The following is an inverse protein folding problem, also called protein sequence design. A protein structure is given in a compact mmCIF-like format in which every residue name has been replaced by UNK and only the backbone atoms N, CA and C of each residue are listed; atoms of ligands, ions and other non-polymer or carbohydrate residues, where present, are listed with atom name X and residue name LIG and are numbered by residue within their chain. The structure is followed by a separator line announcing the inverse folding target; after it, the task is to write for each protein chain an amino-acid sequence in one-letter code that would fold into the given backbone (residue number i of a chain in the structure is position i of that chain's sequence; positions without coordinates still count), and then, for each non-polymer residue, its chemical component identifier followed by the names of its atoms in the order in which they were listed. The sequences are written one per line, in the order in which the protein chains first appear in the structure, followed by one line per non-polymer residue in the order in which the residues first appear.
data_IF_230319279301
#
_entry.id   IF_230319279301
#
_cell.length_a   1.000
_cell.length_b   1.000
_cell.length_c   1.000
_cell.angle_alpha   90.00
_cell.angle_beta   90.00
_cell.angle_gamma   90.00
#
_symmetry.space_group_name_H-M   'P 1'
#
loop_
_entity.id
_entity.type
_entity.pdbx_description
1 polymer ?
#
# COMPACT_ATOMS: atom_id res chain seq x y z
N UNK A 1 66.57 39.31 -4.20
CA UNK A 1 66.28 37.52 -3.82
C UNK A 1 64.89 37.17 -2.68
N UNK A 2 64.21 38.36 -2.50
CA UNK A 2 62.93 38.38 -1.16
C UNK A 2 61.84 38.19 -1.64
N UNK A 3 61.59 38.06 -3.05
CA UNK A 3 59.92 38.37 -3.18
C UNK A 3 59.51 36.68 -4.16
N UNK A 4 60.28 36.13 -4.69
CA UNK A 4 60.55 34.37 -4.78
C UNK A 4 60.20 33.43 -3.99
N UNK A 5 60.96 33.46 -2.92
CA UNK A 5 60.12 32.49 -1.80
C UNK A 5 59.05 33.13 -0.74
N UNK A 6 58.26 34.52 -0.99
CA UNK A 6 56.99 34.53 -0.80
C UNK A 6 56.06 33.89 -1.26
N UNK A 7 56.27 33.72 -2.44
CA UNK A 7 54.95 33.05 -3.72
C UNK A 7 55.20 31.76 -3.71
N UNK A 8 56.03 31.30 -2.92
CA UNK A 8 55.94 29.50 -2.91
C UNK A 8 55.75 28.81 -1.65
N UNK A 9 56.28 29.75 -0.66
CA UNK A 9 55.61 29.80 0.63
C UNK A 9 54.05 29.76 0.75
N UNK A 10 53.27 30.65 0.09
CA UNK A 10 51.88 30.80 -0.20
C UNK A 10 50.86 29.80 -0.91
N UNK A 11 51.39 29.48 -1.75
CA UNK A 11 50.60 27.82 -2.99
C UNK A 11 51.33 26.96 -2.24
N UNK A 12 52.00 26.70 -1.27
CA UNK A 12 52.19 25.08 -0.24
C UNK A 12 51.22 25.18 0.74
N UNK A 13 51.07 26.23 1.12
CA UNK A 13 49.90 26.61 1.97
C UNK A 13 48.45 26.60 1.34
N UNK A 14 48.03 26.41 0.80
CA UNK A 14 47.10 26.54 -0.29
C UNK A 14 46.25 25.27 -0.60
N UNK A 15 47.87 24.40 -0.81
CA UNK A 15 47.40 23.15 -1.25
C UNK A 15 47.22 22.04 0.20
N UNK A 16 47.45 22.73 1.39
CA UNK A 16 47.10 21.32 2.42
C UNK A 16 45.68 21.61 3.28
N UNK A 17 45.00 23.24 2.53
CA UNK A 17 43.51 23.07 3.30
C UNK A 17 42.25 22.36 2.25
N UNK A 18 42.84 21.88 1.11
CA UNK A 18 42.30 20.44 0.47
C UNK A 18 41.76 19.38 0.68
N UNK A 19 42.80 19.06 1.79
CA UNK A 19 42.91 17.52 2.15
C UNK A 19 42.07 17.40 3.80
N UNK A 20 41.64 18.29 4.41
CA UNK A 20 40.57 17.92 5.42
C UNK A 20 39.37 18.52 5.78
N UNK A 21 38.70 17.78 4.76
CA UNK A 21 37.11 17.65 4.87
C UNK A 21 36.70 17.17 3.68
N UNK A 22 37.61 15.74 3.34
CA UNK A 22 37.11 14.35 2.29
C UNK A 22 36.89 14.16 3.68
N UNK A 23 36.13 13.81 4.74
CA UNK A 23 34.99 12.94 4.93
C UNK A 23 34.14 12.93 3.82
N UNK A 24 34.77 11.83 3.25
CA UNK A 24 33.63 11.25 2.39
C UNK A 24 32.40 11.59 3.11
N UNK A 25 31.24 12.16 2.88
CA UNK A 25 29.93 12.20 3.36
C UNK A 25 29.99 10.79 2.29
N UNK A 26 30.08 9.72 2.74
CA UNK A 26 28.38 8.90 2.44
C UNK A 26 27.55 9.74 3.17
N UNK A 27 26.97 10.12 2.07
CA UNK A 27 25.34 10.12 2.24
C UNK A 27 24.94 9.48 2.91
N UNK A 28 24.98 9.31 4.15
CA UNK A 28 23.77 8.12 4.59
C UNK A 28 23.02 9.27 4.23
N UNK A 29 22.73 8.09 3.11
CA UNK A 29 21.56 7.88 2.47
C UNK A 29 20.33 7.18 3.61
N UNK A 30 19.70 8.38 4.31
CA UNK A 30 18.41 7.73 5.44
C UNK A 30 17.96 6.32 4.98
N UNK A 31 18.42 5.62 5.38
CA UNK A 31 17.86 4.01 5.03
C UNK A 31 16.88 4.58 4.60
N UNK A 32 16.06 4.95 3.38
CA UNK A 32 14.27 4.91 3.27
C UNK A 32 13.76 3.92 4.10
N UNK A 33 12.41 4.26 4.60
CA UNK A 33 11.32 3.41 5.65
C UNK A 33 11.13 2.18 4.37
N UNK A 34 10.61 0.87 5.20
CA UNK A 34 10.10 -0.14 4.18
C UNK A 34 9.15 -0.01 3.54
N UNK A 35 8.25 1.35 3.72
CA UNK A 35 7.10 2.06 3.17
C UNK A 35 7.27 2.46 1.93
N UNK A 36 8.57 3.62 2.10
CA UNK A 36 9.10 4.42 1.02
C UNK A 36 9.76 3.49 -0.14
N UNK A 37 10.48 2.54 0.26
CA UNK A 37 11.45 1.60 -0.76
C UNK A 37 10.02 0.87 -1.64
N UNK A 38 8.87 0.15 -0.91
CA UNK A 38 7.67 0.24 -1.91
C UNK A 38 6.97 0.95 -2.54
N UNK A 39 6.79 1.59 -1.98
CA UNK A 39 6.04 3.03 -2.40
C UNK A 39 7.06 3.31 -4.35
N UNK A 40 8.10 3.60 -3.80
CA UNK A 40 9.40 3.83 -4.97
C UNK A 40 8.86 2.91 -6.10
N UNK A 41 8.40 1.20 -5.80
CA UNK A 41 8.34 -0.08 -6.81
C UNK A 41 7.24 0.81 -7.63
N UNK A 42 6.74 0.50 -8.52
CA UNK A 42 5.64 -0.02 -9.71
C UNK A 42 4.34 -0.36 -9.06
N UNK A 43 3.59 -0.05 -9.04
CA UNK A 43 2.23 -0.76 -8.42
C UNK A 43 0.86 -0.41 -8.90
N UNK A 44 -0.17 -1.16 -8.50
CA UNK A 44 -1.02 -0.97 -9.06
C UNK A 44 -2.52 -0.54 -8.59
N UNK A 45 -2.15 0.77 -7.20
CA UNK A 45 -2.72 1.48 -6.66
C UNK A 45 -2.12 1.79 -4.88
N UNK A 46 -2.72 2.27 -4.11
CA UNK A 46 -2.73 2.63 -3.08
C UNK A 46 -3.62 2.38 -2.26
N UNK A 47 -4.31 1.82 -1.06
CA UNK A 47 -5.52 2.21 -0.28
C UNK A 47 -4.97 2.38 1.35
N UNK A 48 -5.13 3.72 1.92
CA UNK A 48 -5.07 3.59 3.08
C UNK A 48 -6.57 3.41 4.03
N UNK A 49 -6.69 3.10 4.99
CA UNK A 49 -7.65 3.10 5.84
C UNK A 49 -7.10 2.92 6.84
N UNK A 50 -7.91 3.82 8.32
CA UNK A 50 -6.72 4.12 9.25
C UNK A 50 -5.09 4.73 9.17
N UNK A 51 -4.69 3.73 9.93
CA UNK A 51 -3.05 3.80 10.05
C UNK A 51 -2.18 2.97 9.41
N UNK A 52 -3.21 1.97 8.43
CA UNK A 52 -2.79 0.74 7.64
C UNK A 52 -2.57 1.39 6.24
N UNK A 53 -1.59 1.24 5.53
CA UNK A 53 -1.36 1.16 4.61
C UNK A 53 -1.41 -0.05 3.64
N UNK A 54 -2.23 0.05 2.48
CA UNK A 54 -2.16 -1.38 1.41
C UNK A 54 -1.31 -0.54 0.04
N UNK A 55 -0.55 -1.56 -0.36
CA UNK A 55 -0.11 -1.38 -1.44
C UNK A 55 -0.15 -2.59 -2.68
N UNK A 56 -0.78 -2.00 -3.60
CA UNK A 56 -1.71 -2.79 -4.51
C UNK A 56 -0.16 -3.73 -5.36
N UNK A 57 0.37 -4.70 -5.39
CA UNK A 57 1.71 -4.74 -6.46
C UNK A 57 0.94 -5.51 -7.78
N UNK A 58 2.22 -5.44 -8.92
CA UNK A 58 1.66 -6.50 -10.13
C UNK A 58 1.47 -7.71 -10.30
N UNK A 59 2.27 -8.02 -9.15
CA UNK A 59 2.07 -9.09 -8.84
C UNK A 59 0.87 -10.81 -9.03
N UNK A 60 0.06 -9.52 -8.20
CA UNK A 60 -1.81 -9.55 -7.48
C UNK A 60 -1.35 -9.90 -6.00
N UNK A 61 -0.45 -9.62 -5.60
CA UNK A 61 0.01 -9.47 -4.39
C UNK A 61 -0.14 -7.87 -3.50
N UNK A 62 -0.86 -7.73 -2.00
CA UNK A 62 -1.20 -6.49 -1.78
C UNK A 62 0.21 -6.73 -0.24
N UNK A 63 1.09 -5.91 -0.54
CA UNK A 63 1.71 -5.62 0.68
C UNK A 63 0.81 -4.55 2.05
N UNK A 64 0.60 -4.81 3.18
CA UNK A 64 0.10 -4.55 4.09
C UNK A 64 1.20 -3.75 5.20
N UNK A 65 1.43 -2.26 5.52
CA UNK A 65 1.93 -1.50 6.35
C UNK A 65 1.48 -1.01 7.30
N UNK A 66 1.97 -0.79 8.71
CA UNK A 66 1.18 -0.16 9.87
C UNK A 66 2.45 0.36 10.45
N UNK A 67 1.77 1.84 10.56
CA UNK A 67 3.03 3.04 11.03
C UNK A 67 4.37 2.81 10.19
N UNK A 68 4.49 2.54 9.05
CA UNK A 68 5.71 2.18 8.13
C UNK A 68 6.52 1.07 7.86
N UNK A 69 6.40 0.13 8.85
CA UNK A 69 6.52 -1.29 8.75
C UNK A 69 5.94 -2.05 8.09
N UNK A 70 6.49 -3.02 7.50
CA UNK A 70 5.71 -3.78 6.84
C UNK A 70 4.89 -4.84 8.13
N UNK A 71 3.81 -5.34 7.72
CA UNK A 71 3.05 -6.41 8.36
C UNK A 71 3.05 -7.59 8.02
N UNK A 72 2.57 -7.60 6.76
CA UNK A 72 2.85 -8.69 5.89
C UNK A 72 2.26 -8.51 4.34
N UNK A 73 2.76 -9.25 3.76
CA UNK A 73 1.85 -9.69 2.13
C UNK A 73 1.09 -10.58 2.20
N UNK A 74 0.31 -10.45 1.34
CA UNK A 74 -0.59 -11.25 0.84
C UNK A 74 -1.68 -11.27 -0.25
N UNK A 75 -2.06 -12.52 -0.52
CA UNK A 75 -2.44 -12.78 -1.71
C UNK A 75 -3.91 -13.91 -1.18
N UNK A 76 -5.40 -13.37 -2.36
CA UNK A 76 -6.51 -14.14 -1.92
C UNK A 76 -6.25 -15.51 -2.73
N UNK A 77 -6.03 -16.67 -2.75
CA UNK A 77 -5.99 -18.37 -2.96
C UNK A 77 -7.04 -17.97 -4.76
N UNK A 78 -8.27 -17.39 -3.66
CA UNK A 78 -9.73 -17.77 -4.79
C UNK A 78 -9.88 -16.18 -5.23
N UNK A 79 -10.59 -16.45 -6.30
CA UNK A 79 -10.83 -15.07 -7.30
C UNK A 79 -12.19 -14.95 -6.71
N UNK A 80 -12.22 -13.34 -5.94
CA UNK A 80 -13.35 -12.89 -5.07
C UNK A 80 -14.77 -12.57 -6.38
N UNK A 81 -15.33 -13.46 -6.15
CA UNK A 81 -16.70 -12.86 -7.03
C UNK A 81 -17.49 -11.73 -6.24
N UNK A 82 -18.01 -10.88 -7.22
CA UNK A 82 -18.72 -9.84 -6.82
C UNK A 82 -19.89 -9.35 -8.06
N UNK A 83 -20.77 -8.86 -7.63
CA UNK A 83 -21.21 -7.70 -8.40
C UNK A 83 -21.41 -6.10 -8.17
N UNK A 84 -21.47 -5.53 -9.12
CA UNK A 84 -21.67 -4.48 -8.73
C UNK A 84 -23.25 -3.39 -9.08
N UNK A 85 -24.02 -2.40 -7.80
CA UNK A 85 -25.22 -2.31 -8.71
C UNK A 85 -24.54 -1.17 -10.09
N UNK A 86 -25.11 -1.23 -11.12
CA UNK A 86 -25.13 -0.75 -12.51
C UNK A 86 -25.98 0.31 -12.81
N UNK A 87 -26.68 0.80 -11.44
CA UNK A 87 -27.51 2.11 -11.66
C UNK A 87 -27.27 3.41 -11.53
N UNK A 88 -25.49 3.82 -11.33
CA UNK A 88 -25.14 5.02 -11.22
C UNK A 88 -23.70 5.16 -11.45
N UNK A 89 -23.76 5.94 -12.73
CA UNK A 89 -22.38 5.82 -13.12
C UNK A 89 -21.91 7.46 -12.86
N UNK A 90 -22.70 7.53 -11.54
CA UNK A 90 -21.91 9.33 -11.13
C UNK A 90 -21.60 8.89 -9.75
N UNK A 91 -19.92 9.02 -9.28
CA UNK A 91 -19.12 8.87 -8.17
C UNK A 91 -20.21 9.89 -6.99
N UNK A 92 -20.60 10.57 -7.44
CA UNK A 92 -21.53 10.88 -6.12
C UNK A 92 -22.58 10.03 -5.53
N UNK A 93 -23.17 9.26 -6.43
CA UNK A 93 -24.23 8.21 -6.03
C UNK A 93 -23.66 7.21 -5.19
N UNK A 94 -22.45 6.77 -5.11
CA UNK A 94 -22.28 5.55 -4.54
C UNK A 94 -22.08 4.19 -5.38
N UNK A 95 -21.09 3.11 -4.98
CA UNK A 95 -20.80 1.91 -5.12
C UNK A 95 -21.34 1.51 -4.56
N UNK A 96 -22.02 0.25 -4.70
CA UNK A 96 -22.50 -1.10 -3.80
C UNK A 96 -22.11 -2.20 -4.69
N UNK A 97 -20.74 -3.11 -3.87
CA UNK A 97 -20.57 -4.11 -3.89
C UNK A 97 -20.82 -5.26 -3.39
N UNK A 98 -21.63 -6.53 -4.27
CA UNK A 98 -22.23 -7.16 -3.76
C UNK A 98 -21.79 -8.78 -3.96
N UNK A 99 -21.76 -9.64 -2.73
CA UNK A 99 -20.86 -11.08 -2.97
C UNK A 99 -22.07 -11.66 -3.13
N UNK A 100 -22.77 -12.26 -4.34
CA UNK A 100 -23.60 -13.22 -5.09
C UNK A 100 -24.30 -13.75 -4.26
N UNK A 101 -22.84 -14.62 -3.63
CA UNK A 101 -23.20 -16.50 -3.20
C UNK A 101 -24.01 -16.09 -1.38
N UNK A 102 -23.62 -14.91 -1.10
CA UNK A 102 -24.00 -14.42 1.02
C UNK A 102 -24.48 -13.26 0.85
N UNK A 103 -24.76 -12.52 0.15
CA UNK A 103 -25.04 -11.13 -0.17
C UNK A 103 -25.05 -9.83 0.87
N UNK A 104 -23.66 -10.37 1.17
CA UNK A 104 -22.08 -9.69 2.13
C UNK A 104 -21.97 -8.20 1.31
N UNK A 105 -22.40 -6.88 1.62
CA UNK A 105 -21.71 -5.70 0.17
C UNK A 105 -21.02 -4.87 0.81
N UNK A 106 -20.48 -4.09 0.43
CA UNK A 106 -19.73 -2.83 0.82
C UNK A 106 -20.48 -1.85 -0.02
N UNK A 107 -20.63 -0.63 0.27
CA UNK A 107 -21.03 0.78 -0.26
C UNK A 107 -19.79 1.76 0.19
N UNK A 108 -19.56 2.01 -1.36
CA UNK A 108 -18.60 3.55 -1.01
C UNK A 108 -19.69 4.48 -1.25
N UNK A 109 -18.98 5.79 -0.30
CA UNK A 109 -20.11 6.94 -0.62
C UNK A 109 -19.12 7.83 -0.48
N UNK A 110 -19.43 9.19 -0.68
CA UNK A 110 -18.79 10.72 0.02
C UNK A 110 -17.52 10.75 -0.98
N UNK A 111 -17.73 10.41 -2.01
CA UNK A 111 -16.08 10.43 -3.06
C UNK A 111 -15.53 12.07 -3.17
N UNK A 112 -14.69 12.13 -2.74
CA UNK A 112 -13.79 13.82 -3.52
C UNK A 112 -12.21 13.58 -3.85
N UNK A 113 -12.67 14.00 -4.75
CA UNK A 113 -10.69 14.04 -5.46
C UNK A 113 -9.80 15.35 -4.35
N UNK A 114 -8.67 14.36 -4.21
CA UNK A 114 -8.03 15.55 -3.39
C UNK A 114 -6.49 15.58 -4.46
N UNK A 115 -6.05 17.22 -4.43
CA UNK A 115 -4.80 17.51 -4.91
C UNK A 115 -3.59 16.17 -4.95
N UNK A 116 -3.37 16.21 -5.79
CA UNK A 116 -2.78 14.92 -6.39
C UNK A 116 -2.97 13.70 -6.91
N UNK A 117 -4.60 13.77 -7.72
CA UNK A 117 -5.02 11.95 -8.02
C UNK A 117 -5.35 11.30 -6.93
N UNK A 118 -5.56 11.76 -5.56
CA UNK A 118 -6.05 11.01 -4.98
C UNK A 118 -7.69 11.26 -5.09
N UNK A 119 -8.36 9.88 -4.19
CA UNK A 119 -9.46 9.76 -4.26
C UNK A 119 -10.09 9.74 -2.92
N UNK A 120 -10.60 10.55 -1.85
CA UNK A 120 -11.10 10.29 -0.63
C UNK A 120 -12.63 9.49 -0.80
N UNK A 121 -13.13 8.69 0.13
CA UNK A 121 -14.10 8.41 0.32
C UNK A 121 -14.80 7.40 1.53
N UNK A 122 -15.81 6.99 1.62
CA UNK A 122 -16.07 6.09 2.72
C UNK A 122 -16.74 5.01 2.41
N UNK A 123 -16.92 3.53 3.13
CA UNK A 123 -17.07 2.55 2.90
C UNK A 123 -17.74 1.83 4.43
N UNK A 124 -19.02 1.64 3.96
CA UNK A 124 -19.93 0.78 4.98
C UNK A 124 -20.03 -0.85 4.73
N UNK A 125 -19.52 -1.35 5.43
CA UNK A 125 -19.69 -2.70 5.16
C UNK A 125 -21.11 -3.40 5.88
N UNK A 126 -21.62 -4.55 5.26
CA UNK A 126 -22.92 -5.32 5.81
C UNK A 126 -22.33 -5.48 6.69
N UNK A 127 -21.61 -6.01 7.99
CA UNK A 127 -21.38 -5.83 9.28
C UNK A 127 -21.76 -4.36 9.91
N UNK A 128 -22.18 -3.46 9.55
CA UNK A 128 -22.53 -1.88 9.99
C UNK A 128 -21.25 -1.13 9.94
N UNK A 129 -20.20 -1.87 10.28
CA UNK A 129 -19.15 -1.41 10.31
C UNK A 129 -18.76 0.07 9.25
N UNK A 130 -18.39 1.18 9.73
CA UNK A 130 -18.43 2.43 8.91
C UNK A 130 -17.09 2.48 8.76
N UNK A 131 -16.13 2.47 7.71
CA UNK A 131 -14.59 2.83 7.73
C UNK A 131 -15.32 4.42 6.90
N UNK A 132 -14.71 5.70 7.77
CA UNK A 132 -15.07 6.74 7.21
C UNK A 132 -13.12 7.36 6.39
N UNK A 133 -13.06 8.25 5.35
CA UNK A 133 -12.34 9.09 5.17
C UNK A 133 -10.90 8.38 4.49
N UNK A 134 -11.00 6.90 4.00
CA UNK A 134 -10.08 6.13 3.05
C UNK A 134 -9.38 7.06 2.05
N UNK A 135 -8.64 6.67 1.93
CA UNK A 135 -7.95 7.35 0.80
C UNK A 135 -7.27 6.17 -0.33
N UNK A 136 -7.74 6.50 -1.94
CA UNK A 136 -6.98 5.40 -2.64
C UNK A 136 -6.28 6.39 -3.93
N UNK A 137 -5.11 5.99 -4.13
CA UNK A 137 -4.75 6.24 -5.44
C UNK A 137 -4.80 5.26 -6.48
N UNK A 138 -5.35 5.43 -7.47
CA UNK A 138 -5.01 4.08 -8.52
C UNK A 138 -3.97 4.32 -9.19
N UNK A 139 -3.78 2.91 -9.17
CA UNK A 139 -1.84 2.93 -10.21
C UNK A 139 -1.81 3.50 -11.83
N UNK A 140 -1.20 3.47 -12.72
CA UNK A 140 -1.03 3.73 -13.59
C UNK A 140 -2.17 3.03 -14.78
N UNK A 141 -2.47 2.02 -14.70
CA UNK A 141 -3.02 1.05 -16.02
C UNK A 141 -4.51 1.03 -15.20
N UNK A 142 -4.49 1.59 -14.14
CA UNK A 142 -6.15 2.09 -13.63
C UNK A 142 -7.05 3.36 -13.13
N UNK A 143 -6.10 4.23 -13.44
CA UNK A 143 -6.12 6.42 -13.64
C UNK A 143 -6.90 5.85 -14.61
N UNK A 144 -8.58 6.34 -14.55
CA UNK A 144 -9.42 6.22 -15.26
C UNK A 144 -8.99 7.84 -16.49
N UNK A 145 -9.02 7.74 -17.67
CA UNK A 145 -8.81 9.05 -18.21
C UNK A 145 -9.78 9.68 -18.17
N UNK A 146 -11.45 9.48 -17.42
CA UNK A 146 -12.07 10.13 -17.44
C UNK A 146 -12.47 10.78 -16.36
N UNK A 147 -12.03 12.03 -15.83
CA UNK A 147 -12.90 12.86 -14.73
C UNK A 147 -14.32 12.44 -14.94
N UNK A 148 -14.49 11.72 -13.81
CA UNK A 148 -15.51 12.17 -13.16
C UNK A 148 -17.45 11.50 -13.74
N UNK A 149 -17.02 11.75 -14.98
CA UNK A 149 -18.54 11.54 -15.76
C UNK A 149 -19.22 10.22 -16.06
N UNK A 150 -18.20 9.42 -16.35
CA UNK A 150 -18.54 7.82 -16.95
C UNK A 150 -18.39 6.65 -16.06
N UNK A 151 -17.18 6.56 -15.28
CA UNK A 151 -16.63 5.29 -14.57
C UNK A 151 -16.37 5.30 -13.44
N UNK A 152 -16.81 4.43 -12.47
CA UNK A 152 -16.42 4.29 -10.82
C UNK A 152 -14.87 4.68 -10.78
N UNK A 153 -14.73 5.52 -10.17
CA UNK A 153 -13.01 6.29 -10.14
C UNK A 153 -12.12 4.79 -9.40
N UNK A 154 -13.17 4.33 -8.54
CA UNK A 154 -12.13 2.45 -8.54
C UNK A 154 -12.82 1.54 -9.50
N UNK A 155 -11.49 1.58 -10.63
CA UNK A 155 -11.77 0.65 -11.37
C UNK A 155 -11.43 -0.87 -10.47
N UNK A 156 -12.19 -1.96 -11.90
CA UNK A 156 -12.90 -2.98 -11.27
C UNK A 156 -11.67 -4.05 -10.11
N UNK A 157 -12.29 -3.10 -8.81
CA UNK A 157 -11.51 -3.17 -7.85
C UNK A 157 -10.96 -4.39 -6.92
N UNK A 158 -10.66 -5.57 -7.13
CA UNK A 158 -10.58 -6.83 -6.30
C UNK A 158 -9.28 -6.73 -5.54
N UNK A 159 -8.30 -6.03 -5.17
CA UNK A 159 -7.38 -5.57 -4.59
C UNK A 159 -8.06 -4.93 -3.71
N UNK A 160 -8.70 -3.43 -3.79
CA UNK A 160 -9.03 -2.83 -2.77
C UNK A 160 -10.81 -3.54 -2.25
N UNK A 161 -11.83 -4.47 -3.04
CA UNK A 161 -12.23 -5.61 -2.07
C UNK A 161 -11.10 -6.60 -1.25
N UNK A 162 -10.09 -6.86 -1.57
CA UNK A 162 -9.61 -7.80 -0.64
C UNK A 162 -8.93 -6.90 0.60
N UNK A 163 -8.32 -5.96 0.39
CA UNK A 163 -7.99 -5.11 1.99
C UNK A 163 -8.83 -4.59 2.28
N UNK A 164 -10.24 -4.11 2.48
CA UNK A 164 -11.08 -4.06 2.94
C UNK A 164 -11.63 -5.42 3.72
N UNK A 165 -11.56 -6.28 3.61
CA UNK A 165 -11.96 -7.78 3.50
C UNK A 165 -11.08 -8.03 4.86
N UNK A 166 -9.38 -8.05 4.26
CA UNK A 166 -8.20 -8.17 5.15
C UNK A 166 -8.75 -7.13 6.40
N UNK A 167 -8.58 -6.12 6.60
CA UNK A 167 -8.58 -4.90 7.49
C UNK A 167 -10.05 -5.39 8.39
N UNK A 168 -11.73 -6.04 7.70
CA UNK A 168 -12.45 -6.33 8.83
C UNK A 168 -12.49 -7.68 9.34
N UNK A 169 -10.93 -8.72 9.44
CA UNK A 169 -10.92 -9.52 9.71
C UNK A 169 -9.16 -9.37 10.93
N UNK A 170 -8.95 -8.59 11.06
CA UNK A 170 -7.51 -8.00 11.42
C UNK A 170 -7.47 -8.79 12.63
N UNK A 171 -8.32 -8.92 13.43
CA UNK A 171 -8.84 -8.90 14.86
C UNK A 171 -7.93 -11.05 15.19
N UNK A 172 -8.64 -11.93 13.83
CA UNK A 172 -8.94 -12.76 13.33
C UNK A 172 -7.43 -13.41 12.86
N UNK A 173 -7.00 -12.66 12.19
CA UNK A 173 -5.60 -12.80 11.67
C UNK A 173 -4.06 -12.95 12.54
N UNK A 174 -4.30 -12.74 14.16
CA UNK A 174 -3.50 -12.99 15.21
C UNK A 174 -3.02 -14.07 14.98
N UNK A 175 -3.39 -15.07 14.74
CA UNK A 175 -3.38 -16.63 14.93
C UNK A 175 -2.31 -16.95 13.19
N UNK A 176 -2.66 -15.97 12.24
CA UNK A 176 -1.53 -15.95 11.39
C UNK A 176 -0.29 -15.05 11.92
N UNK A 177 -0.57 -14.30 12.05
CA UNK A 177 0.88 -13.18 12.51
C UNK A 177 1.58 -14.31 13.04
N UNK A 178 1.36 -14.99 14.05
CA UNK A 178 2.57 -15.76 15.09
C UNK A 178 2.94 -16.62 13.90
N UNK A 179 2.73 -17.09 12.59
CA UNK A 179 3.86 -17.78 11.87
C UNK A 179 4.29 -17.36 10.96
N UNK A 180 3.31 -16.31 10.53
CA UNK A 180 4.14 -14.83 10.01
C UNK A 180 5.60 -14.69 10.69
N UNK A 181 5.73 -14.56 11.96
CA UNK A 181 7.11 -13.68 12.94
C UNK A 181 7.97 -15.27 12.90
N UNK A 182 7.85 -16.41 12.59
CA UNK A 182 9.00 -17.68 12.32
C UNK A 182 8.97 -17.45 11.02
N UNK A 183 8.71 -17.05 9.86
CA UNK A 183 9.40 -16.65 8.41
C UNK A 183 10.38 -15.86 8.68
N UNK A 184 9.79 -14.58 9.33
CA UNK A 184 10.52 -12.92 9.13
C UNK A 184 12.17 -13.25 10.35
N UNK A 185 11.62 -14.48 11.28
CA UNK A 185 13.02 -14.85 11.60
C UNK A 185 14.12 -15.93 11.07
N UNK A 186 13.59 -16.51 10.48
CA UNK A 186 14.50 -17.45 9.13
C UNK A 186 15.34 -16.12 7.99
N UNK A 187 14.89 -14.98 7.94
CA UNK A 187 15.12 -13.67 6.89
C UNK A 187 14.37 -13.66 5.89
N UNK A 188 13.28 -14.81 5.84
CA UNK A 188 11.97 -15.22 4.42
C UNK A 188 11.14 -14.10 4.54
N UNK A 189 11.11 -13.80 3.71
CA UNK A 189 9.55 -12.62 3.62
C UNK A 189 8.23 -13.59 3.17
N UNK A 190 7.56 -13.21 3.69
CA UNK A 190 5.68 -14.02 3.86
C UNK A 190 5.26 -13.34 3.14
N UNK A 191 4.40 -13.92 2.54
CA UNK A 191 3.17 -14.49 1.75
C UNK A 191 2.14 -14.90 2.25
N UNK A 192 0.54 -14.22 2.92
CA UNK A 192 -0.49 -15.19 3.90
C UNK A 192 -1.08 -15.59 2.11
N UNK A 193 -1.53 -16.68 1.80
CA UNK A 193 -2.66 -17.04 0.95
C UNK A 193 -3.35 -17.20 1.93
N UNK A 194 -4.29 -16.17 1.74
CA UNK A 194 -5.77 -15.72 2.47
C UNK A 194 -6.93 -16.90 1.50
N UNK A 195 -7.81 -17.63 2.00
CA UNK A 195 -9.15 -18.04 1.70
C UNK A 195 -10.05 -17.76 2.65
N UNK A 196 -10.48 -16.47 1.88
CA UNK A 196 -12.25 -16.82 2.46
C UNK A 196 -13.01 -17.69 2.82
N UNK A 197 -13.61 -17.87 3.79
CA UNK A 197 -14.48 -18.60 4.20
C UNK A 197 -16.27 -18.59 3.75
N UNK A 198 -17.25 -19.07 4.63
CA UNK A 198 -18.23 -19.05 3.93
C UNK A 198 -18.80 -17.86 3.66
N UNK A 199 -18.07 -16.33 3.56
CA UNK A 199 -18.71 -15.04 3.50
C UNK A 199 -17.23 -14.34 3.27
N UNK A 200 -17.47 -13.14 2.90
CA UNK A 200 -16.55 -11.72 2.77
C UNK A 200 -16.09 -11.56 4.25
N UNK A 201 -17.21 -11.50 4.91
CA UNK A 201 -17.09 -11.26 6.76
C UNK A 201 -16.84 -12.15 7.60
N UNK A 202 -16.91 -13.18 7.03
CA UNK A 202 -17.41 -14.41 7.76
C UNK A 202 -15.51 -14.94 8.61
N UNK A 203 -15.11 -15.50 9.57
CA UNK A 203 -14.29 -15.82 9.65
C UNK A 203 -13.18 -17.00 8.90
N UNK A 204 -11.82 -16.16 8.61
CA UNK A 204 -10.95 -16.79 7.59
C UNK A 204 -10.89 -18.13 8.05
N UNK A 205 -11.01 -19.34 6.74
CA UNK A 205 -10.98 -20.36 6.68
C UNK A 205 -9.74 -20.95 7.36
N UNK A 206 -8.85 -20.53 6.25
CA UNK A 206 -7.39 -20.95 6.54
C UNK A 206 -6.62 -19.54 6.09
N UNK A 207 -5.01 -19.97 6.59
CA UNK A 207 -4.39 -19.34 6.10
C UNK A 207 -2.98 -20.20 6.16
N UNK A 208 -2.36 -19.88 4.68
CA UNK A 208 -1.55 -20.57 4.10
C UNK A 208 -0.02 -19.97 4.30
N UNK A 209 1.36 -20.15 4.48
CA UNK A 209 2.34 -19.27 4.78
C UNK A 209 3.08 -20.00 3.55
N UNK A 210 3.10 -18.95 2.61
CA UNK A 210 4.69 -18.84 1.74
C UNK A 210 5.85 -19.02 2.11
N UNK A 211 7.46 -18.99 2.22
CA UNK A 211 8.40 -17.57 2.95
C UNK A 211 8.79 -18.15 1.25
N UNK A 212 9.61 -16.84 1.10
CA UNK A 212 10.26 -16.87 0.75
C UNK A 212 11.83 -16.05 0.86
N UNK A 213 13.00 -16.80 -0.19
CA UNK A 213 14.30 -16.36 0.42
C UNK A 213 14.94 -14.83 -0.14
#
# INVERSE_FOLDING_TARGET
MKKITKLLLAIFLLTITLQSCSTDSEETTMNASELEKELALENNGILTVADATYIFKKTGETAKFINEDRDFTFKFVNQLSYKTSAANKHAIEGLKITNPDTEEYMVFSNFEELKNGLVQFDAELSTGEVLSSLTYKPGKSNGSLNKWHDEPVIGDTTPVIGAMIEFSQEGQLRNCRAALEVCENTNGVPTVALTNGKGWFTSIESCALECHD
#
